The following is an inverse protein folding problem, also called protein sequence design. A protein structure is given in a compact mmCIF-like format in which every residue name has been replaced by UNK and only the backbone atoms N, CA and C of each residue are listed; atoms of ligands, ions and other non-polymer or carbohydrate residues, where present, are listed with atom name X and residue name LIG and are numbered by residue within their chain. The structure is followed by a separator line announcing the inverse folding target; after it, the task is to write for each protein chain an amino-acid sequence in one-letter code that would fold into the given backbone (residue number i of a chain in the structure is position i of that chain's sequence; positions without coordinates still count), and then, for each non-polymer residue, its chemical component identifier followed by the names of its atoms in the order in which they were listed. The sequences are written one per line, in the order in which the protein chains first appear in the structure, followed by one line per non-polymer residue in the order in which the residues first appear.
data_IF_644961188193
#
_entry.id   IF_644961188193
#
_cell.length_a   1.000
_cell.length_b   1.000
_cell.length_c   1.000
_cell.angle_alpha   90.00
_cell.angle_beta   90.00
_cell.angle_gamma   90.00
#
_symmetry.space_group_name_H-M   'P 1'
#
loop_
_entity.id
_entity.type
_entity.pdbx_description
1 polymer ?
#
# COMPACT_ATOMS: atom_id res chain seq x y z
N UNK A 1 -2.29 9.53 -5.44
CA UNK A 1 -1.07 10.85 -4.46
C UNK A 1 -1.09 12.34 -5.48
N UNK A 2 -0.68 11.07 -6.83
CA UNK A 2 -0.20 11.53 -8.36
C UNK A 2 -0.68 13.01 -8.53
N UNK A 3 -2.41 12.77 -8.09
CA UNK A 3 -3.64 13.55 -8.59
C UNK A 3 -2.94 14.63 -7.95
N UNK A 4 -2.91 15.12 -6.99
CA UNK A 4 -2.19 15.92 -6.01
C UNK A 4 -0.86 16.86 -6.24
N UNK A 5 -0.41 16.27 -6.54
CA UNK A 5 1.06 17.09 -7.21
C UNK A 5 0.53 17.60 -8.75
N UNK A 6 -0.32 16.66 -9.33
CA UNK A 6 -0.40 17.96 -10.76
C UNK A 6 -1.36 18.48 -10.57
N UNK A 7 -2.02 18.93 -9.68
CA UNK A 7 -3.30 19.97 -9.26
C UNK A 7 -2.18 21.30 -8.48
N UNK A 8 -0.96 21.23 -8.18
CA UNK A 8 -0.08 22.05 -8.19
C UNK A 8 0.50 23.57 -8.96
N UNK A 9 0.54 24.56 -9.54
CA UNK A 9 0.92 25.40 -10.14
C UNK A 9 2.38 25.55 -10.71
N UNK A 10 3.46 24.74 -9.98
CA UNK A 10 4.53 24.61 -10.03
C UNK A 10 4.97 23.35 -9.40
N UNK A 11 6.64 22.99 -10.49
CA UNK A 11 7.25 21.94 -10.00
C UNK A 11 7.66 22.00 -8.62
N UNK A 12 8.46 23.42 -7.89
CA UNK A 12 8.85 23.65 -6.81
C UNK A 12 7.45 23.52 -5.91
N UNK A 13 6.54 23.99 -6.26
CA UNK A 13 5.62 23.87 -5.35
C UNK A 13 4.84 22.00 -4.57
N UNK A 14 4.95 21.68 -5.79
CA UNK A 14 4.71 19.86 -5.95
C UNK A 14 6.37 19.04 -4.68
N UNK A 15 7.40 19.65 -5.31
CA UNK A 15 8.57 19.00 -4.48
C UNK A 15 8.31 19.20 -2.93
N UNK A 16 8.48 20.74 -3.07
CA UNK A 16 7.85 21.26 -1.31
C UNK A 16 6.58 20.22 -0.39
N UNK A 17 5.50 19.86 -1.49
CA UNK A 17 4.68 19.03 -0.38
C UNK A 17 5.16 17.74 -0.55
N UNK A 18 5.88 17.62 -1.45
CA UNK A 18 6.38 16.12 -0.89
C UNK A 18 7.20 15.87 0.19
N UNK A 19 8.05 16.68 -0.16
CA UNK A 19 8.85 16.83 1.83
C UNK A 19 8.27 16.88 2.78
N UNK A 20 7.15 17.46 3.23
CA UNK A 20 6.02 17.81 4.33
C UNK A 20 5.52 16.79 3.83
N UNK A 21 5.45 16.19 3.26
CA UNK A 21 4.61 14.58 3.36
C UNK A 21 5.46 13.60 3.58
N UNK A 22 6.48 14.04 3.26
CA UNK A 22 7.81 12.66 3.85
C UNK A 22 7.76 13.33 5.46
N UNK A 23 8.28 14.18 6.06
CA UNK A 23 8.42 14.91 7.22
C UNK A 23 7.11 13.97 7.99
N UNK A 24 5.95 14.57 7.58
CA UNK A 24 4.78 14.63 8.07
C UNK A 24 4.58 13.13 8.23
N UNK A 25 4.61 12.32 7.28
CA UNK A 25 4.49 10.70 7.39
C UNK A 25 5.36 9.69 8.44
N UNK A 26 6.53 10.29 8.13
CA UNK A 26 7.35 9.79 9.28
C UNK A 26 7.11 10.01 10.76
N UNK A 27 6.54 11.11 10.84
CA UNK A 27 6.50 12.24 11.98
C UNK A 27 4.87 11.05 12.36
N UNK A 28 3.98 11.19 12.23
CA UNK A 28 3.10 10.17 12.33
C UNK A 28 3.04 9.17 12.67
N UNK A 29 3.93 7.97 11.89
CA UNK A 29 4.29 6.79 12.20
C UNK A 29 4.96 6.09 12.99
N UNK A 30 6.23 7.43 13.41
CA UNK A 30 6.89 7.31 14.47
C UNK A 30 6.00 7.21 16.08
N UNK A 31 4.82 8.44 16.35
CA UNK A 31 3.58 8.28 17.21
C UNK A 31 3.06 7.21 17.32
N UNK A 32 2.01 6.65 16.20
CA UNK A 32 1.66 5.21 15.89
C UNK A 32 2.61 3.99 16.95
N UNK A 33 3.92 4.35 15.97
CA UNK A 33 4.59 3.05 17.10
C UNK A 33 5.04 3.09 18.84
N UNK A 34 5.23 4.81 18.78
CA UNK A 34 5.23 5.09 20.53
C UNK A 34 4.15 4.55 21.17
N UNK A 35 2.88 4.74 20.47
CA UNK A 35 1.23 4.38 21.29
C UNK A 35 1.20 2.90 21.13
N UNK A 36 2.20 1.98 20.24
CA UNK A 36 2.04 0.76 20.68
C UNK A 36 2.79 0.50 21.45
N UNK A 37 4.03 1.10 22.21
CA UNK A 37 4.83 0.58 23.34
C UNK A 37 4.20 1.40 24.26
N UNK A 38 3.59 2.11 24.40
CA UNK A 38 3.37 2.74 25.64
C UNK A 38 2.04 1.76 26.13
N UNK A 39 0.92 1.42 25.02
CA UNK A 39 0.12 0.10 25.64
C UNK A 39 0.62 -1.57 26.01
N UNK A 40 1.67 -1.43 25.45
CA UNK A 40 2.27 -2.49 26.23
C UNK A 40 2.98 -2.35 27.50
N UNK A 41 3.92 -0.72 28.03
CA UNK A 41 3.72 -0.68 29.35
C UNK A 41 2.48 -0.66 30.14
N UNK A 42 1.56 -0.04 29.77
CA UNK A 42 0.49 -0.07 30.61
C UNK A 42 -0.12 -1.21 30.78
N UNK A 43 -0.56 -2.24 29.91
CA UNK A 43 -0.87 -3.57 30.21
C UNK A 43 -0.15 -4.67 29.88
N UNK A 44 1.27 -4.33 30.18
CA UNK A 44 2.24 -5.58 30.31
C UNK A 44 1.51 -6.49 31.44
N UNK A 45 1.30 -6.31 32.70
CA UNK A 45 0.90 -6.75 33.77
C UNK A 45 -0.43 -6.96 34.01
N UNK A 46 -1.49 -6.74 33.04
CA UNK A 46 -2.80 -6.93 32.78
C UNK A 46 -3.08 -6.56 31.33
N UNK A 47 -3.21 -7.56 30.57
CA UNK A 47 -3.53 -7.77 29.17
C UNK A 47 -5.05 -7.95 29.11
N UNK A 48 -5.50 -7.21 28.42
CA UNK A 48 -7.07 -7.14 28.04
C UNK A 48 -7.23 -7.88 26.79
N UNK A 49 -6.94 -7.76 26.39
CA UNK A 49 -6.91 -9.01 24.98
C UNK A 49 -7.19 -10.56 25.76
N UNK A 50 -6.28 -10.89 26.57
CA UNK A 50 -6.17 -12.61 27.72
C UNK A 50 -7.83 -12.53 28.27
N UNK A 51 -7.64 -11.37 28.87
CA UNK A 51 -8.98 -11.01 29.70
C UNK A 51 -9.93 -11.30 29.12
N UNK A 52 -10.15 -10.82 28.21
CA UNK A 52 -11.89 -10.69 26.44
C UNK A 52 -12.24 -9.57 27.29
N UNK A 53 -11.27 -8.17 27.99
CA UNK A 53 -11.67 -7.13 27.85
C UNK A 53 -11.54 -6.46 26.64
N UNK A 54 -10.66 -6.71 25.65
CA UNK A 54 -10.63 -6.38 24.38
C UNK A 54 -10.74 -8.26 23.41
N UNK A 55 -11.84 -7.48 22.30
CA UNK A 55 -12.05 -8.45 21.55
C UNK A 55 -10.81 -8.81 20.37
N UNK A 56 -10.29 -7.89 20.13
CA UNK A 56 -9.41 -7.60 18.81
C UNK A 56 -8.42 -7.12 19.04
N UNK A 57 -7.07 -7.41 18.90
CA UNK A 57 -5.83 -6.27 18.87
C UNK A 57 -6.36 -4.71 18.41
N UNK A 58 -7.02 -4.64 17.03
CA UNK A 58 -7.25 -3.23 17.02
C UNK A 58 -7.99 -2.72 17.87
N UNK A 59 -8.67 -2.75 18.91
CA UNK A 59 -9.14 -2.48 19.92
C UNK A 59 -8.38 -1.58 20.83
N UNK A 60 -7.42 -2.13 21.04
CA UNK A 60 -6.66 -1.78 22.45
C UNK A 60 -6.22 -0.24 22.56
N UNK A 61 -5.93 0.42 21.10
CA UNK A 61 -5.87 2.15 21.37
C UNK A 61 -6.94 2.74 21.73
N UNK A 62 -8.30 2.16 21.31
CA UNK A 62 -9.29 3.09 22.23
C UNK A 62 -9.84 2.82 23.00
N UNK A 63 -9.48 1.50 23.68
CA UNK A 63 -9.29 0.92 25.19
C UNK A 63 -8.81 2.01 25.87
N UNK A 64 -6.99 2.11 25.76
CA UNK A 64 -6.66 2.82 26.28
C UNK A 64 -6.77 4.13 26.26
N UNK A 65 -7.29 5.25 25.59
CA UNK A 65 -7.77 6.50 25.48
C UNK A 65 -8.70 6.45 26.44
N UNK A 66 -9.94 5.45 26.11
CA UNK A 66 -11.07 5.56 27.12
C UNK A 66 -10.65 5.61 28.37
N UNK A 67 -9.50 4.22 28.89
CA UNK A 67 -8.90 4.74 30.25
C UNK A 67 -8.33 5.73 31.04
N UNK A 68 -7.54 6.24 30.26
CA UNK A 68 -6.82 7.59 30.38
C UNK A 68 -6.82 9.22 30.59
N UNK A 69 -8.74 9.07 29.10
CA UNK A 69 -8.86 10.30 28.97
C UNK A 69 -10.29 10.27 29.27
N UNK A 70 -10.75 9.45 30.55
CA UNK A 70 -11.88 8.85 31.57
C UNK A 70 -12.27 10.08 31.63
N UNK A 71 -11.48 10.87 32.54
CA UNK A 71 -11.01 12.28 33.87
C UNK A 71 -11.33 13.45 32.78
N UNK A 72 -11.26 13.85 31.77
CA UNK A 72 -11.65 14.69 30.64
C UNK A 72 -12.94 14.74 29.84
N UNK A 73 -13.88 14.95 30.35
CA UNK A 73 -15.16 14.93 29.53
C UNK A 73 -15.21 15.86 28.18
N UNK A 74 -15.15 14.80 27.14
CA UNK A 74 -15.13 15.33 25.75
C UNK A 74 -14.00 14.73 25.30
N UNK A 75 -12.93 14.59 25.77
CA UNK A 75 -11.87 14.59 25.35
C UNK A 75 -11.37 13.04 24.27
N UNK A 76 -12.21 11.82 24.82
CA UNK A 76 -12.57 10.67 24.21
C UNK A 76 -13.60 11.00 23.30
N UNK A 77 -14.50 11.75 22.89
CA UNK A 77 -15.30 11.99 21.52
C UNK A 77 -14.86 12.56 21.11
N UNK A 78 -13.78 13.50 21.12
CA UNK A 78 -12.78 14.19 20.16
C UNK A 78 -11.53 13.38 19.41
N UNK A 79 -11.30 12.39 19.83
CA UNK A 79 -10.14 11.47 19.59
C UNK A 79 -11.14 10.59 18.73
N UNK A 80 -12.33 10.11 18.90
CA UNK A 80 -13.11 9.75 17.96
C UNK A 80 -13.31 10.02 16.66
N UNK A 81 -13.95 11.45 16.88
CA UNK A 81 -14.18 12.13 15.88
C UNK A 81 -13.15 12.60 15.02
N UNK A 82 -11.70 12.82 15.58
CA UNK A 82 -10.31 12.73 15.02
C UNK A 82 -10.10 11.49 13.98
N UNK A 83 -10.31 9.76 14.46
CA UNK A 83 -9.84 8.95 13.63
C UNK A 83 -11.45 8.89 12.61
N UNK A 84 -12.58 8.91 12.74
CA UNK A 84 -13.29 9.19 11.59
C UNK A 84 -13.32 10.15 10.73
N UNK A 85 -12.33 11.46 11.12
CA UNK A 85 -12.43 12.53 10.28
C UNK A 85 -11.05 11.58 8.92
N UNK A 86 -10.03 11.54 10.43
CA UNK A 86 -8.81 10.62 9.35
C UNK A 86 -9.26 9.77 8.16
N UNK A 87 -10.08 8.79 8.86
CA UNK A 87 -10.66 7.48 8.06
C UNK A 87 -11.11 8.13 6.77
N UNK A 88 -12.23 8.53 7.30
CA UNK A 88 -13.31 9.54 5.97
C UNK A 88 -12.35 10.39 4.84
N UNK A 89 -11.14 10.99 5.12
CA UNK A 89 -10.45 11.51 3.81
C UNK A 89 -9.73 10.83 3.62
N UNK A 90 -9.23 10.15 3.96
CA UNK A 90 -8.64 8.73 2.79
C UNK A 90 -9.23 7.81 2.45
N UNK A 91 -10.63 7.56 2.47
CA UNK A 91 -11.28 6.68 1.96
C UNK A 91 -12.24 7.86 0.85
N UNK A 92 -12.78 8.69 0.86
CA UNK A 92 -12.55 9.98 -0.39
C UNK A 92 -11.69 10.25 -1.18
N UNK A 93 -10.30 10.08 -0.68
CA UNK A 93 -9.24 10.08 -1.88
C UNK A 93 -9.57 9.36 -2.60
N UNK A 94 -9.21 8.10 -1.77
CA UNK A 94 -9.34 6.35 -2.89
C UNK A 94 -10.73 6.44 -3.65
N UNK A 95 -11.52 6.53 -2.97
CA UNK A 95 -12.75 6.45 -3.93
C UNK A 95 -12.99 7.58 -5.21
N UNK A 96 -12.39 8.67 -5.01
CA UNK A 96 -11.99 9.89 -6.11
C UNK A 96 -11.15 9.73 -7.47
N UNK A 97 -10.13 8.95 -6.38
CA UNK A 97 -9.29 8.56 -7.49
C UNK A 97 -9.50 7.25 -8.19
N UNK A 98 -10.30 6.30 -7.80
CA UNK A 98 -10.93 5.17 -8.14
C UNK A 98 -11.65 5.73 -9.59
N UNK A 99 -12.71 6.44 -8.94
CA UNK A 99 -13.72 7.02 -10.54
C UNK A 99 -12.92 7.81 -11.45
N UNK A 100 -11.96 8.32 -11.20
CA UNK A 100 -11.01 8.95 -12.11
C UNK A 100 -10.54 7.70 -12.98
N UNK A 101 -9.77 6.48 -12.54
CA UNK A 101 -9.65 5.78 -13.18
C UNK A 101 -10.44 5.02 -13.91
N UNK A 102 -11.68 5.00 -13.51
CA UNK A 102 -12.92 4.40 -14.33
C UNK A 102 -13.16 5.30 -15.37
N UNK A 103 -13.42 6.33 -14.89
CA UNK A 103 -13.39 7.45 -16.06
C UNK A 103 -12.21 7.28 -17.37
N UNK A 104 -11.44 7.54 -16.95
CA UNK A 104 -9.85 7.83 -17.73
C UNK A 104 -9.40 6.57 -18.44
N UNK A 105 -9.26 5.37 -17.70
CA UNK A 105 -8.80 3.98 -18.12
C UNK A 105 -9.95 2.80 -18.98
N UNK A 106 -11.21 3.18 -18.39
CA UNK A 106 -12.16 2.00 -18.53
C UNK A 106 -13.11 2.79 -19.37
N UNK A 107 -13.48 4.01 -19.16
CA UNK A 107 -14.60 4.66 -20.14
C UNK A 107 -14.18 5.27 -21.22
N UNK A 108 -13.68 6.55 -21.02
CA UNK A 108 -12.41 7.26 -22.48
C UNK A 108 -12.29 6.58 -23.47
N UNK A 109 -11.29 5.23 -23.63
CA UNK A 109 -10.61 4.62 -23.98
C UNK A 109 -12.03 4.03 -24.97
N UNK A 110 -12.76 3.52 -24.95
CA UNK A 110 -13.87 2.59 -25.18
C UNK A 110 -14.84 3.07 -26.04
N UNK A 111 -15.05 4.79 -25.70
CA UNK A 111 -15.96 5.80 -26.03
C UNK A 111 -15.77 6.76 -27.19
N UNK A 112 -16.11 6.28 -28.53
CA UNK A 112 -16.02 6.87 -30.14
C UNK A 112 -16.60 8.31 -29.90
N UNK A 113 -17.00 9.09 -28.98
CA UNK A 113 -17.55 10.49 -28.65
C UNK A 113 -16.90 10.59 -27.66
N UNK A 114 -16.55 12.17 -27.50
CA UNK A 114 -16.60 12.64 -26.04
C UNK A 114 -17.55 12.76 -24.89
N UNK A 115 -17.49 12.29 -24.01
CA UNK A 115 -18.68 12.56 -23.14
C UNK A 115 -19.10 13.87 -23.21
N UNK A 116 -19.95 14.19 -22.58
CA UNK A 116 -20.41 15.49 -22.32
C UNK A 116 -20.65 16.00 -20.62
N UNK A 117 -20.42 17.03 -20.34
CA UNK A 117 -20.15 16.99 -18.64
C UNK A 117 -20.90 16.39 -17.89
N UNK A 118 -22.39 16.18 -17.99
CA UNK A 118 -23.24 15.98 -17.48
C UNK A 118 -23.15 14.23 -17.03
N UNK A 119 -22.88 13.50 -18.41
CA UNK A 119 -22.36 12.15 -18.71
C UNK A 119 -21.42 11.96 -17.67
N UNK A 120 -20.09 12.93 -17.86
CA UNK A 120 -18.91 12.44 -16.65
C UNK A 120 -19.32 12.29 -15.61
N UNK A 121 -19.96 13.74 -14.88
CA UNK A 121 -20.21 14.20 -13.91
C UNK A 121 -21.18 12.21 -13.37
N UNK A 122 -22.52 12.39 -13.55
CA UNK A 122 -22.97 11.15 -13.42
C UNK A 122 -22.50 9.82 -13.04
N UNK A 123 -21.38 9.87 -14.02
CA UNK A 123 -20.35 8.60 -14.29
C UNK A 123 -19.64 8.53 -13.32
N UNK A 124 -18.84 9.27 -12.89
CA UNK A 124 -18.00 9.82 -11.71
C UNK A 124 -18.62 9.61 -10.27
N UNK A 125 -19.88 10.19 -10.06
CA UNK A 125 -20.79 9.59 -8.96
C UNK A 125 -20.77 8.24 -9.02
N UNK A 126 -21.29 7.77 -9.64
CA UNK A 126 -22.11 6.25 -9.65
C UNK A 126 -21.06 5.58 -9.39
N UNK A 127 -19.96 5.45 -10.18
CA UNK A 127 -18.48 4.74 -9.63
C UNK A 127 -18.28 4.81 -8.34
N UNK A 128 -18.29 5.91 -7.43
CA UNK A 128 -18.36 6.06 -6.01
C UNK A 128 -19.27 5.31 -5.34
N UNK A 129 -20.55 5.54 -5.72
CA UNK A 129 -21.71 4.81 -4.86
C UNK A 129 -21.51 3.73 -4.83
N UNK A 130 -21.03 2.76 -6.37
CA UNK A 130 -20.92 1.54 -6.70
C UNK A 130 -19.43 0.70 -5.67
N UNK A 131 -18.75 1.51 -6.38
CA UNK A 131 -17.25 0.99 -5.19
C UNK A 131 -17.16 1.56 -3.63
N UNK A 132 -18.21 2.51 -3.14
CA UNK A 132 -18.41 2.63 -1.84
C UNK A 132 -19.39 1.29 -1.21
N UNK A 133 -20.47 0.96 -2.14
CA UNK A 133 -20.98 -0.06 -1.68
C UNK A 133 -20.16 -1.00 -1.82
N UNK A 134 -20.28 -1.79 -2.15
CA UNK A 134 -18.94 -2.93 -2.38
C UNK A 134 -18.02 -2.80 -1.31
N UNK A 135 -17.24 -1.83 -0.73
CA UNK A 135 -16.57 -1.38 -0.25
C UNK A 135 -17.23 -2.11 1.34
N UNK A 136 -18.33 -1.92 1.55
CA UNK A 136 -18.96 -1.74 2.92
C UNK A 136 -19.52 -3.10 2.89
N UNK A 137 -19.64 -3.64 1.69
CA UNK A 137 -20.61 -5.61 1.71
C UNK A 137 -19.09 -6.24 2.31
N UNK A 138 -17.87 -5.66 1.76
CA UNK A 138 -16.67 -6.63 2.08
C UNK A 138 -15.97 -6.54 3.65
N UNK A 139 -16.78 -5.42 4.28
CA UNK A 139 -16.36 -5.31 5.55
C UNK A 139 -16.96 -7.05 6.51
N UNK A 140 -18.26 -7.50 6.37
CA UNK A 140 -18.59 -8.61 6.70
C UNK A 140 -17.25 -9.50 6.53
N UNK A 141 -16.26 -9.74 5.58
CA UNK A 141 -15.35 -10.49 5.45
C UNK A 141 -14.02 -10.08 6.26
N UNK A 142 -14.15 -8.83 5.74
CA UNK A 142 -12.66 -8.79 6.65
C UNK A 142 -12.97 -8.50 8.42
N UNK A 143 -14.28 -8.20 8.79
CA UNK A 143 -14.51 -8.49 10.67
C UNK A 143 -13.81 -9.79 10.82
N UNK A 144 -13.98 -10.99 9.59
CA UNK A 144 -13.77 -12.79 10.06
C UNK A 144 -12.36 -12.87 9.77
N UNK A 145 -11.45 -11.90 8.87
CA UNK A 145 -10.47 -11.87 8.98
C UNK A 145 -9.11 -11.42 10.39
N UNK A 146 -8.42 -11.83 10.25
CA UNK A 146 -7.89 -11.64 11.75
C UNK A 146 -6.76 -10.19 11.75
N UNK A 147 -5.88 -9.75 12.54
CA UNK A 147 -5.44 -8.59 12.69
C UNK A 147 -5.45 -7.50 11.18
N UNK A 148 -6.67 -5.89 11.16
CA UNK A 148 -6.49 -5.35 10.15
C UNK A 148 -5.35 -4.71 9.46
N UNK A 149 -4.57 -4.77 10.46
CA UNK A 149 -2.98 -3.72 9.89
C UNK A 149 -2.08 -5.20 9.10
N UNK A 150 -2.54 -6.08 9.47
CA UNK A 150 -1.84 -7.44 8.69
C UNK A 150 -2.49 -7.52 7.88
N UNK A 151 -3.71 -7.55 7.74
CA UNK A 151 -4.35 -8.00 6.41
C UNK A 151 -4.20 -7.04 5.31
N UNK A 152 -3.98 -5.63 5.67
CA UNK A 152 -3.84 -4.29 4.73
C UNK A 152 -2.38 -4.63 4.22
N UNK A 153 -1.41 -4.62 5.19
CA UNK A 153 0.08 -4.49 4.33
C UNK A 153 0.38 -6.09 4.33
N UNK A 154 -0.04 -6.92 3.72
CA UNK A 154 -0.04 -8.44 3.42
C UNK A 154 -0.58 -8.24 2.09
N UNK A 155 -2.35 -7.93 1.85
CA UNK A 155 -2.63 -7.62 0.69
C UNK A 155 -2.09 -6.60 -0.02
N UNK A 156 -2.26 -5.33 0.40
CA UNK A 156 -1.84 -4.14 -0.63
C UNK A 156 -0.31 -4.24 -1.23
N UNK A 157 0.88 -5.13 -0.93
CA UNK A 157 1.77 -5.01 -1.93
C UNK A 157 1.46 -6.01 -3.02
N UNK A 158 0.46 -7.02 -2.91
CA UNK A 158 0.48 -8.08 -4.16
C UNK A 158 -0.07 -7.10 -5.61
N UNK A 159 -0.81 -5.80 -5.44
CA UNK A 159 -0.95 -5.08 -6.32
C UNK A 159 0.14 -3.99 -6.61
N UNK A 160 0.56 -3.38 -5.38
CA UNK A 160 1.67 -2.33 -5.40
C UNK A 160 2.88 -2.68 -5.84
N UNK A 161 3.36 -3.55 -5.35
CA UNK A 161 4.45 -4.13 -5.62
C UNK A 161 4.64 -4.60 -6.97
N UNK A 162 4.26 -5.01 -8.01
CA UNK A 162 4.33 -5.46 -9.17
C UNK A 162 4.32 -3.99 -10.01
N UNK A 163 3.04 -2.81 -9.79
CA UNK A 163 3.24 -1.75 -10.45
C UNK A 163 4.31 -1.24 -9.83
N UNK A 164 4.77 -1.11 -9.15
CA UNK A 164 6.31 -0.57 -8.74
C UNK A 164 7.27 -0.87 -9.60
N UNK A 165 7.37 -2.61 -9.90
CA UNK A 165 8.24 -2.93 -10.28
C UNK A 165 8.08 -2.55 -11.88
N UNK A 166 6.64 -2.18 -12.73
CA UNK A 166 6.70 -1.64 -13.76
C UNK A 166 7.37 -0.17 -13.72
N UNK A 167 7.37 0.44 -13.06
CA UNK A 167 7.78 1.73 -13.25
C UNK A 167 9.54 1.73 -12.74
N UNK A 168 9.66 0.77 -12.56
CA UNK A 168 11.37 0.54 -11.93
C UNK A 168 12.27 0.39 -13.87
N UNK A 169 11.24 -0.58 -13.96
CA UNK A 169 11.31 -1.40 -15.38
C UNK A 169 11.51 0.29 -16.51
N UNK A 170 10.98 0.99 -16.29
CA UNK A 170 10.40 1.65 -17.17
C UNK A 170 11.49 3.20 -17.32
N UNK A 171 11.78 3.44 -15.75
CA UNK A 171 13.00 4.55 -15.52
C UNK A 171 14.20 4.25 -15.99
N UNK A 172 14.93 2.67 -15.02
CA UNK A 172 15.66 2.31 -14.91
C UNK A 172 16.33 1.45 -16.26
N UNK A 173 15.39 0.71 -17.06
CA UNK A 173 15.89 -0.42 -18.10
C UNK A 173 15.13 -0.09 -19.27
N UNK A 174 16.01 0.82 -20.00
CA UNK A 174 15.36 1.63 -21.82
C UNK A 174 15.61 0.11 -22.59
N UNK A 175 15.91 -0.96 -22.11
CA UNK A 175 15.65 -2.16 -23.21
C UNK A 175 14.32 -2.75 -23.16
N UNK A 176 13.85 -2.45 -22.32
CA UNK A 176 12.22 -3.46 -21.79
C UNK A 176 11.63 -3.05 -22.65
N UNK A 177 11.00 -3.83 -23.25
CA UNK A 177 9.71 -2.90 -24.44
C UNK A 177 8.77 -3.36 -23.81
N UNK A 178 7.53 -2.85 -24.29
CA UNK A 178 6.10 -2.88 -23.50
C UNK A 178 5.51 -4.57 -23.06
N UNK A 179 5.86 -5.41 -24.25
CA UNK A 179 5.49 -6.52 -23.97
C UNK A 179 6.21 -7.49 -23.01
N UNK A 180 6.99 -7.31 -22.86
CA UNK A 180 8.38 -7.81 -21.73
C UNK A 180 7.70 -7.21 -20.16
N UNK A 181 7.38 -5.94 -19.88
CA UNK A 181 6.90 -5.28 -19.26
C UNK A 181 5.42 -5.84 -18.48
N UNK A 182 4.66 -5.72 -19.56
CA UNK A 182 3.31 -6.81 -19.45
C UNK A 182 3.77 -8.03 -18.77
N UNK A 183 4.52 -9.04 -19.59
CA UNK A 183 5.07 -10.30 -19.24
C UNK A 183 5.48 -9.95 -18.13
N UNK A 184 6.28 -9.33 -17.15
CA UNK A 184 7.04 -8.84 -15.90
C UNK A 184 6.08 -8.56 -14.74
N UNK A 185 5.02 -7.98 -14.73
CA UNK A 185 4.35 -7.24 -14.24
C UNK A 185 2.98 -8.69 -14.05
N UNK A 186 2.24 -9.43 -15.14
CA UNK A 186 1.93 -10.44 -15.08
C UNK A 186 2.70 -11.16 -13.79
N UNK A 187 3.87 -11.79 -14.18
CA UNK A 187 4.33 -12.88 -13.43
C UNK A 187 4.49 -12.23 -12.34
N UNK A 188 4.94 -11.28 -11.74
CA UNK A 188 4.78 -10.54 -10.36
C UNK A 188 3.48 -10.78 -9.70
N UNK A 189 2.25 -10.49 -10.42
CA UNK A 189 1.47 -10.30 -9.87
C UNK A 189 0.63 -11.97 -9.46
N UNK A 190 1.20 -12.74 -10.32
CA UNK A 190 0.41 -14.27 -9.99
C UNK A 190 1.53 -14.77 -8.90
N UNK A 191 2.95 -14.10 -8.74
CA UNK A 191 3.70 -14.91 -7.91
C UNK A 191 3.49 -14.36 -6.75
N UNK A 192 2.98 -13.08 -6.54
CA UNK A 192 2.51 -12.37 -5.69
C UNK A 192 1.22 -12.85 -4.74
N UNK A 193 0.33 -13.26 -5.67
CA UNK A 193 -1.22 -13.71 -5.29
C UNK A 193 -0.73 -15.11 -4.49
N UNK A 194 0.65 -15.75 -5.32
CA UNK A 194 0.43 -17.11 -4.76
C UNK A 194 1.17 -17.21 -3.42
N UNK A 195 2.09 -16.22 -3.16
CA UNK A 195 3.20 -15.92 -1.78
C UNK A 195 1.53 -15.78 -0.82
N UNK A 196 0.88 -14.51 -0.79
CA UNK A 196 0.13 -14.14 -0.13
C UNK A 196 -0.78 -14.97 0.10
N UNK A 197 -1.81 -15.52 -0.78
CA UNK A 197 -2.43 -15.97 -0.49
C UNK A 197 -2.44 -17.71 0.52
N UNK A 198 -1.13 -18.25 -0.09
CA UNK A 198 -0.30 -19.46 0.84
C UNK A 198 -0.02 -18.92 2.35
N UNK A 199 0.39 -17.66 2.92
CA UNK A 199 0.53 -17.01 3.63
C UNK A 199 -0.36 -16.84 4.32
N UNK A 200 -1.80 -16.25 3.77
CA UNK A 200 -3.24 -16.59 4.26
C UNK A 200 -3.64 -17.61 5.28
N UNK A 201 -3.56 -18.50 3.91
CA UNK A 201 -4.03 -19.83 4.48
C UNK A 201 -3.56 -20.32 5.16
N UNK A 202 -2.06 -20.32 5.79
CA UNK A 202 -1.51 -20.60 6.72
C UNK A 202 -1.50 -20.23 7.99
N UNK A 203 -1.88 -19.26 7.91
CA UNK A 203 -2.40 -18.35 9.32
C UNK A 203 -3.75 -18.31 9.73
N UNK A 204 -4.85 -19.24 9.02
CA UNK A 204 -6.12 -19.54 9.03
C UNK A 204 -6.05 -20.76 9.63
N UNK A 205 -4.97 -21.29 9.27
CA UNK A 205 -4.59 -22.73 9.79
C UNK A 205 -4.16 -22.72 10.91
N UNK A 206 -3.67 -21.81 11.52
CA UNK A 206 -2.79 -21.57 12.92
C UNK A 206 -1.46 -22.29 13.03
N UNK A 207 -0.60 -22.65 11.67
CA UNK A 207 0.77 -23.20 11.16
C UNK A 207 1.42 -22.10 11.61
N UNK A 208 1.08 -20.94 11.63
CA UNK A 208 1.91 -19.54 11.91
C UNK A 208 1.52 -18.72 12.69
N UNK A 209 2.22 -18.33 13.70
CA UNK A 209 1.53 -17.83 15.34
C UNK A 209 2.96 -16.61 14.89
N UNK A 210 3.11 -15.29 14.65
CA UNK A 210 4.12 -14.80 15.65
C UNK A 210 4.31 -14.53 16.77
N UNK A 211 5.55 -14.26 17.31
CA UNK A 211 5.76 -14.26 18.67
C UNK A 211 5.54 -12.78 19.37
N UNK A 212 4.50 -13.18 20.18
CA UNK A 212 4.15 -11.87 21.00
C UNK A 212 4.92 -11.61 22.15
N UNK A 213 5.23 -10.42 21.95
CA UNK A 213 5.95 -10.17 23.20
C UNK A 213 5.28 -10.91 24.85
N UNK A 214 6.13 -10.96 25.45
CA UNK A 214 5.14 -11.66 27.15
C UNK A 214 4.42 -10.73 27.36
N UNK A 215 3.39 -11.29 27.84
CA UNK A 215 2.56 -10.27 28.81
C UNK A 215 2.18 -11.49 30.15
N UNK A 216 0.99 -10.86 30.92
CA UNK A 216 0.59 -11.67 32.04
C UNK A 216 -0.89 -10.62 32.63
N UNK A 217 -1.24 -11.64 33.70
CA UNK A 217 -2.89 -11.63 33.72
C UNK A 217 -3.06 -11.24 35.39
N UNK A 218 -1.76 -11.33 36.03
CA UNK A 218 -1.59 -11.45 37.26
C UNK A 218 -2.13 -10.23 38.16
N UNK A 219 -1.71 -9.09 37.12
CA UNK A 219 -1.87 -7.93 37.69
C UNK A 219 -3.47 -7.03 37.52
N UNK A 220 -4.44 -8.19 37.24
CA UNK A 220 -5.71 -7.29 36.95
C UNK A 220 -6.79 -7.28 38.23
N UNK A 221 -7.59 -6.26 38.10
CA UNK A 221 -8.16 -6.21 39.25
C UNK A 221 -9.93 -6.20 39.11
N UNK A 222 -9.86 -6.91 37.81
CA UNK A 222 -11.42 -7.28 37.58
C UNK A 222 -11.48 -8.91 37.39
N UNK A 223 -12.90 -9.30 37.79
CA UNK A 223 -12.95 -10.61 37.71
C UNK A 223 -13.53 -10.83 36.25
N UNK A 224 -12.62 -11.92 35.53
CA UNK A 224 -12.47 -12.25 33.99
C UNK A 224 -12.45 -13.79 34.57
N UNK A 225 -12.81 -14.34 33.26
CA UNK A 225 -12.94 -15.80 32.96
C UNK A 225 -11.94 -15.85 31.92
N UNK A 226 -11.01 -16.89 32.67
CA UNK A 226 -9.44 -17.05 31.75
C UNK A 226 -9.83 -17.23 30.51
N UNK A 227 -9.91 -16.90 29.22
CA UNK A 227 -9.38 -17.62 28.09
C UNK A 227 -8.93 -18.43 28.16
N UNK A 228 -8.72 -20.22 28.33
CA UNK A 228 -7.56 -21.12 27.90
C UNK A 228 -6.39 -20.88 27.43
N UNK A 229 -6.05 -19.69 26.81
CA UNK A 229 -4.60 -19.37 26.43
C UNK A 229 -3.87 -19.56 27.42
N UNK A 230 -3.09 -20.57 27.41
CA UNK A 230 -1.99 -20.71 27.67
C UNK A 230 -1.31 -19.60 28.26
N UNK A 231 -0.43 -19.50 29.44
CA UNK A 231 0.65 -18.27 29.34
C UNK A 231 1.94 -18.80 28.25
N UNK A 232 1.88 -17.65 27.37
CA UNK A 232 3.55 -18.20 26.89
C UNK A 232 4.57 -17.08 27.74
N UNK A 233 5.54 -18.75 28.01
CA UNK A 233 6.79 -18.46 28.93
C UNK A 233 7.84 -19.11 27.67
N UNK A 234 8.31 -18.25 27.33
CA UNK A 234 9.88 -18.64 26.54
C UNK A 234 9.85 -20.03 27.30
N UNK A 235 9.75 -21.41 26.46
CA UNK A 235 10.19 -22.56 26.89
C UNK A 235 11.89 -22.30 26.06
N UNK A 236 12.78 -22.27 26.32
CA UNK A 236 13.70 -22.41 25.64
C UNK A 236 13.88 -24.26 25.30
N UNK A 237 13.80 -24.71 24.15
CA UNK A 237 13.80 -25.66 23.90
C UNK A 237 12.83 -27.07 23.06
N UNK A 238 12.31 -25.78 21.80
CA UNK A 238 12.01 -26.62 20.81
C UNK A 238 12.34 -26.21 19.69
N UNK A 239 13.38 -26.82 19.34
CA UNK A 239 13.79 -26.56 17.67
C UNK A 239 13.13 -27.11 17.01
N UNK A 240 11.95 -27.18 17.04
CA UNK A 240 11.30 -27.98 15.73
C UNK A 240 11.51 -26.97 14.70
N UNK A 241 11.86 -28.09 13.37
CA UNK A 241 12.56 -27.75 12.22
C UNK A 241 11.08 -27.17 11.85
N UNK A 242 11.32 -25.68 11.55
CA UNK A 242 10.22 -25.10 11.29
C UNK A 242 10.84 -25.08 9.63
N UNK A 243 10.55 -26.08 8.89
CA UNK A 243 10.86 -25.92 7.23
C UNK A 243 10.75 -24.49 6.66
N UNK A 244 12.02 -23.85 6.42
CA UNK A 244 12.27 -22.89 6.06
C UNK A 244 11.24 -22.49 4.20
N UNK A 245 9.98 -22.14 4.48
CA UNK A 245 9.33 -22.40 3.45
C UNK A 245 9.64 -20.50 3.20
N UNK A 246 9.74 -20.54 1.52
CA UNK A 246 9.19 -18.91 1.05
C UNK A 246 8.25 -18.41 1.71
N UNK A 247 7.22 -19.02 2.18
CA UNK A 247 5.91 -17.87 2.88
C UNK A 247 6.20 -17.53 4.38
N UNK A 248 7.09 -17.89 4.88
CA UNK A 248 7.57 -17.33 6.40
C UNK A 248 8.33 -16.23 6.30
N UNK A 249 8.19 -15.57 5.35
CA UNK A 249 8.74 -13.88 4.57
C UNK A 249 7.95 -13.18 5.80
N UNK A 250 8.57 -12.13 6.29
CA UNK A 250 7.06 -11.02 6.93
C UNK A 250 6.94 -10.27 5.92
N UNK A 251 5.56 -10.25 6.54
CA UNK A 251 4.65 -9.05 5.30
C UNK A 251 5.39 -7.52 4.89
N UNK A 252 6.75 -6.95 5.53
CA UNK A 252 6.90 -6.14 5.25
C UNK A 252 7.81 -6.19 4.37
N UNK A 253 8.71 -7.77 3.52
CA UNK A 253 9.71 -7.65 2.68
C UNK A 253 8.43 -7.93 1.29
N UNK A 254 6.87 -8.18 1.60
CA UNK A 254 6.21 -8.49 0.00
C UNK A 254 6.41 -7.25 -0.47
N UNK A 255 6.32 -5.87 -0.37
CA UNK A 255 6.41 -5.01 -1.63
C UNK A 255 7.94 -4.51 -2.24
N UNK A 256 8.95 -5.35 -1.53
CA UNK A 256 10.15 -5.51 -2.12
C UNK A 256 10.33 -6.96 -2.97
N UNK A 257 9.91 -7.73 -2.56
CA UNK A 257 9.78 -9.21 -3.35
C UNK A 257 8.78 -8.79 -4.66
N UNK A 258 7.77 -8.63 -4.61
CA UNK A 258 6.69 -7.48 -5.62
C UNK A 258 7.24 -6.26 -6.38
N UNK A 259 8.06 -6.17 -6.10
CA UNK A 259 8.92 -5.08 -7.28
C UNK A 259 10.11 -5.71 -8.20
N UNK A 260 10.79 -6.75 -7.26
CA UNK A 260 12.09 -8.05 -7.70
C UNK A 260 11.56 -8.68 -8.65
N UNK A 261 10.72 -9.56 -8.08
CA UNK A 261 10.09 -10.92 -9.16
C UNK A 261 9.80 -10.05 -10.42
N UNK A 262 9.29 -8.93 -10.47
CA UNK A 262 7.94 -8.54 -11.67
C UNK A 262 9.53 -8.07 -13.03
N UNK A 263 10.62 -6.95 -11.88
CA UNK A 263 11.58 -6.53 -12.61
C UNK A 263 12.72 -7.68 -13.42
N UNK A 264 13.31 -8.53 -12.71
CA UNK A 264 13.63 -9.47 -12.87
C UNK A 264 13.40 -10.40 -13.99
N UNK A 265 11.78 -10.45 -13.90
CA UNK A 265 11.36 -11.13 -15.38
C UNK A 265 10.61 -10.37 -16.44
N UNK A 266 10.69 -9.66 -16.30
CA UNK A 266 10.73 -8.29 -17.51
C UNK A 266 12.34 -8.06 -17.97
N UNK A 267 13.09 -8.11 -17.61
CA UNK A 267 14.61 -7.93 -17.36
C UNK A 267 15.16 -9.38 -18.64
N UNK A 268 14.58 -10.24 -17.97
CA UNK A 268 15.25 -11.44 -18.92
C UNK A 268 14.11 -12.14 -19.95
N UNK A 269 13.00 -11.15 -20.11
CA UNK A 269 12.31 -11.58 -20.78
C UNK A 269 12.78 -10.85 -22.05
N UNK A 270 13.26 -9.64 -21.84
CA UNK A 270 13.99 -8.95 -23.24
C UNK A 270 15.33 -9.31 -23.43
N UNK A 271 16.36 -9.84 -22.37
CA UNK A 271 16.79 -10.48 -22.96
C UNK A 271 16.97 -11.62 -24.01
N UNK A 272 16.08 -12.37 -23.78
CA UNK A 272 15.52 -13.55 -24.36
C UNK A 272 15.42 -13.00 -25.82
N UNK A 273 14.08 -11.96 -25.56
CA UNK A 273 13.84 -11.59 -27.00
C UNK A 273 14.80 -11.05 -27.94
N UNK A 274 15.87 -10.30 -26.88
CA UNK A 274 17.02 -9.82 -27.94
C UNK A 274 18.09 -10.63 -28.65
N UNK A 275 18.05 -11.93 -27.81
CA UNK A 275 18.89 -12.73 -28.43
C UNK A 275 18.02 -14.07 -29.40
N UNK A 276 16.55 -14.12 -29.68
CA UNK A 276 16.09 -14.73 -30.31
C UNK A 276 15.65 -14.41 -31.43
N UNK A 277 14.85 -12.99 -31.32
CA UNK A 277 14.87 -11.83 -32.83
C UNK A 277 15.37 -11.09 -33.13
N UNK A 278 16.57 -10.96 -32.21
CA UNK A 278 17.22 -10.04 -32.67
C UNK A 278 16.70 -8.28 -32.16
N UNK A 279 17.63 -7.48 -31.72
CA UNK A 279 17.89 -6.44 -31.13
C UNK A 279 17.51 -5.76 -32.31
N UNK A 280 16.24 -4.53 -32.04
CA UNK A 280 15.64 -3.57 -32.78
C UNK A 280 15.45 -2.62 -32.40
N UNK A 281 16.48 -1.83 -32.74
CA UNK A 281 16.78 -0.24 -32.05
C UNK A 281 15.66 0.53 -32.41
N UNK A 282 14.96 0.45 -33.54
CA UNK A 282 13.84 1.29 -33.69
C UNK A 282 12.43 1.15 -33.12
N UNK A 283 12.68 0.11 -32.02
CA UNK A 283 11.16 -0.20 -31.25
C UNK A 283 11.43 0.78 -29.81
N UNK A 284 12.40 1.59 -29.88
CA UNK A 284 13.13 1.88 -28.15
C UNK A 284 13.41 3.48 -28.62
N UNK A 285 12.45 3.74 -29.63
CA UNK A 285 12.63 5.79 -29.55
C UNK A 285 11.54 6.13 -28.65
N UNK A 286 12.75 6.30 -27.00
CA UNK A 286 12.00 6.67 -25.40
C UNK A 286 12.50 8.31 -25.16
N UNK A 287 11.48 9.00 -24.92
CA UNK A 287 12.13 10.16 -24.81
C UNK A 287 12.70 10.11 -23.32
N UNK A 288 13.99 10.62 -23.36
CA UNK A 288 14.53 11.03 -22.24
C UNK A 288 14.14 11.15 -21.20
N UNK A 289 13.78 12.05 -21.62
CA UNK A 289 12.26 12.44 -19.98
C UNK A 289 11.90 11.51 -19.12
N UNK A 290 11.70 10.86 -19.96
CA UNK A 290 10.85 9.51 -18.93
C UNK A 290 11.89 8.91 -17.83
N UNK A 291 13.07 8.50 -18.44
CA UNK A 291 14.12 8.11 -17.91
C UNK A 291 14.95 8.93 -16.70
N UNK A 292 15.55 7.97 -15.62
CA UNK A 292 16.21 8.70 -14.45
C UNK A 292 17.30 9.50 -14.59
N UNK A 293 17.68 10.52 -14.24
CA UNK A 293 18.29 11.69 -14.86
C UNK A 293 19.54 11.44 -14.92
N UNK A 294 20.43 9.86 -14.70
CA UNK A 294 21.66 9.54 -14.60
C UNK A 294 21.74 8.87 -16.00
N UNK A 295 20.75 8.37 -16.34
CA UNK A 295 20.77 7.08 -17.62
C UNK A 295 20.32 8.21 -18.60
N UNK A 296 19.75 9.44 -18.85
CA UNK A 296 19.63 10.58 -20.34
C UNK A 296 20.98 10.49 -21.20
N UNK A 297 22.23 11.05 -20.16
CA UNK A 297 23.28 11.23 -20.74
C UNK A 297 23.88 10.00 -21.93
N UNK A 298 23.32 8.37 -21.31
CA UNK A 298 23.57 7.06 -22.62
C UNK A 298 22.50 7.15 -23.61
N UNK A 299 21.35 7.82 -23.60
CA UNK A 299 20.40 7.85 -24.46
C UNK A 299 20.59 8.65 -25.87
N UNK A 300 19.94 8.03 -26.96
CA UNK A 300 20.27 8.97 -27.80
C UNK A 300 18.60 10.00 -28.22
N UNK A 301 18.71 11.10 -28.61
CA UNK A 301 17.59 12.15 -28.77
C UNK A 301 16.68 11.28 -29.10
N UNK A 302 15.54 11.67 -28.92
CA UNK A 302 14.40 11.07 -29.54
C UNK A 302 13.52 11.70 -30.67
N UNK A 303 12.94 10.83 -31.62
CA UNK A 303 12.45 11.73 -32.70
C UNK A 303 11.10 12.27 -32.73
N UNK A 304 10.20 11.75 -31.38
CA UNK A 304 9.01 12.17 -31.51
C UNK A 304 8.80 12.56 -29.67
N UNK A 305 9.24 13.72 -29.91
CA UNK A 305 9.42 14.91 -28.99
C UNK A 305 7.60 15.28 -28.67
N UNK A 306 6.63 14.60 -28.54
CA UNK A 306 5.33 15.41 -28.20
C UNK A 306 5.14 15.51 -26.82
N UNK A 307 5.58 14.50 -25.83
CA UNK A 307 6.60 15.08 -23.87
C UNK A 307 6.76 16.47 -23.59
N UNK A 308 7.85 16.87 -24.99
CA UNK A 308 8.33 17.83 -24.80
C UNK A 308 7.84 18.83 -24.92
N UNK A 309 6.78 19.14 -25.54
CA UNK A 309 5.77 20.07 -25.56
C UNK A 309 4.99 20.63 -24.37
N UNK A 310 4.71 19.41 -23.87
CA UNK A 310 3.79 19.62 -22.44
C UNK A 310 4.74 20.04 -21.26
N UNK A 311 5.95 19.36 -20.95
CA UNK A 311 6.71 19.87 -19.98
C UNK A 311 7.42 21.43 -20.46
N UNK A 312 7.68 21.65 -21.42
CA UNK A 312 8.19 22.92 -22.05
C UNK A 312 7.63 24.27 -21.93
N UNK A 313 6.14 23.53 -22.00
CA UNK A 313 4.80 24.92 -21.82
C UNK A 313 4.93 25.01 -20.18
N UNK A 314 4.91 23.70 -19.39
CA UNK A 314 5.37 23.95 -18.16
C UNK A 314 6.30 24.88 -17.80
N UNK A 315 7.45 24.98 -18.42
CA UNK A 315 9.24 25.33 -18.01
C UNK A 315 8.78 26.84 -18.65
N UNK A 316 8.06 27.35 -20.04
CA UNK A 316 7.95 28.74 -20.89
C UNK A 316 7.10 29.54 -19.68
N UNK A 317 5.80 29.02 -19.11
CA UNK A 317 4.74 29.65 -18.62
C UNK A 317 5.48 30.00 -16.61
N UNK A 318 6.40 29.36 -16.32
CA UNK A 318 7.37 30.07 -15.05
C UNK A 318 8.16 30.61 -15.69
N UNK A 319 9.10 31.07 -17.10
CA UNK A 319 9.73 32.23 -17.10
C UNK A 319 9.16 33.48 -17.83
N UNK A 320 7.53 33.46 -17.97
CA UNK A 320 7.25 34.55 -18.83
C UNK A 320 5.88 35.44 -17.38
N UNK A 321 6.39 35.13 -16.03
CA UNK A 321 5.59 35.99 -14.26
C UNK A 321 6.64 36.76 -14.02
#
# INVERSE_FOLDING_TARGET
MIQRYLSLPTLKAARRALILFLFGTTAVLSLCCYNGLLIYAMHHDCDPLSTGLAKAKDQLVPLLVMEVLAIYPGLAGLFVAGIFSAALSSLSTALNSLSAIVLEDFCKPFVKKPLTEFQVRYLMRASVLVFGTIAVVLVVVVEKMGAVLQLSMSLGPVTLGPLFGLFIMGMFFPRINGTCAIIGAAGGLLTMSYIVIRSQISIALGEFTFAEKPVTVEGCAYDFTPLNRTITFPTDGADSHVEKSLHHVSFLYYTLIGSMVPTIIGYLCAVIKSFTVGYRPEELDIDPLLLAPFLRKYQKPSKTAHMAEVIHEFETKDVQL
#
